data_IF_981879989420
#
_entry.id   IF_981879989420
#
_cell.length_a   1.000
_cell.length_b   1.000
_cell.length_c   1.000
_cell.angle_alpha   90.00
_cell.angle_beta   90.00
_cell.angle_gamma   90.00
#
_symmetry.space_group_name_H-M   'P 1'
#
loop_
_entity.id
_entity.type
_entity.pdbx_description
1 polymer ?
#
# COMPACT_ATOMS: atom_id res chain seq x y z
N UNK A 1 5.64 19.83 -24.24
CA UNK A 1 6.20 18.47 -24.31
C UNK A 1 6.18 17.89 -23.13
N UNK A 2 6.33 17.43 -22.09
CA UNK A 2 6.24 16.55 -21.00
C UNK A 2 4.83 16.24 -20.62
N UNK A 3 4.13 16.69 -21.04
CA UNK A 3 2.16 15.96 -21.17
C UNK A 3 2.35 15.29 -22.28
N UNK A 4 3.06 15.37 -23.30
CA UNK A 4 3.01 14.45 -24.79
C UNK A 4 3.46 12.97 -24.33
N UNK A 5 4.64 13.50 -23.72
CA UNK A 5 5.66 12.08 -23.12
C UNK A 5 4.88 11.33 -22.18
N UNK A 6 3.99 11.76 -21.01
CA UNK A 6 3.72 11.14 -20.35
C UNK A 6 2.27 10.44 -20.61
N UNK A 7 1.66 11.31 -21.77
CA UNK A 7 0.56 10.08 -22.51
C UNK A 7 1.34 9.31 -23.35
N UNK A 8 1.93 9.12 -23.62
CA UNK A 8 2.93 7.83 -24.45
C UNK A 8 3.26 7.15 -23.06
N UNK A 9 3.84 7.60 -22.05
CA UNK A 9 4.13 6.41 -21.08
C UNK A 9 3.12 6.14 -20.37
N UNK A 10 1.85 6.58 -20.29
CA UNK A 10 0.35 5.93 -19.72
C UNK A 10 0.05 4.77 -20.68
N UNK A 11 0.13 5.11 -22.05
CA UNK A 11 -0.11 3.96 -23.35
C UNK A 11 0.63 2.80 -23.06
N UNK A 12 1.70 3.52 -22.84
CA UNK A 12 2.86 2.10 -22.94
C UNK A 12 2.03 1.33 -21.91
N UNK A 13 1.94 1.55 -20.43
CA UNK A 13 1.61 0.88 -19.11
C UNK A 13 0.44 0.43 -19.27
N UNK A 14 -0.52 1.26 -19.74
CA UNK A 14 -1.65 0.53 -20.32
C UNK A 14 -2.07 -0.39 -20.93
N UNK A 15 -0.90 -0.56 -22.33
CA UNK A 15 -0.50 -1.73 -23.01
C UNK A 15 -0.50 -3.00 -21.73
N UNK A 16 0.13 -2.80 -20.84
CA UNK A 16 1.29 -3.69 -19.80
C UNK A 16 -0.12 -4.48 -19.75
N UNK A 17 -1.05 -3.32 -18.88
CA UNK A 17 -2.04 -3.82 -17.83
C UNK A 17 -2.85 -4.45 -18.90
N UNK A 18 -3.12 -4.30 -20.02
CA UNK A 18 -4.12 -4.57 -21.24
C UNK A 18 -3.48 -6.58 -21.36
N UNK A 19 -2.24 -6.64 -21.33
CA UNK A 19 -1.63 -7.68 -22.04
C UNK A 19 -2.01 -8.77 -20.84
N UNK A 20 -1.48 -8.16 -19.42
CA UNK A 20 -1.37 -9.16 -18.01
C UNK A 20 -3.01 -9.43 -17.69
N UNK A 21 -4.07 -8.79 -18.02
CA UNK A 21 -5.27 -9.34 -17.80
C UNK A 21 -6.15 -10.61 -19.29
N UNK A 22 -5.50 -9.88 -20.36
CA UNK A 22 -5.32 -10.58 -21.30
C UNK A 22 -5.26 -11.94 -21.15
N UNK A 23 -3.79 -11.99 -20.56
CA UNK A 23 -3.24 -13.88 -19.89
C UNK A 23 -3.72 -13.83 -18.75
N UNK A 24 -4.37 -13.46 -17.92
CA UNK A 24 -4.99 -13.86 -16.46
C UNK A 24 -6.48 -14.00 -17.22
N UNK A 25 -6.97 -13.52 -18.20
CA UNK A 25 -8.11 -13.97 -18.19
C UNK A 25 -8.61 -15.13 -19.28
N UNK A 26 -7.20 -15.57 -19.94
CA UNK A 26 -7.04 -16.45 -20.93
C UNK A 26 -6.79 -17.91 -20.14
N UNK A 27 -6.12 -17.65 -19.06
CA UNK A 27 -5.80 -18.75 -17.90
C UNK A 27 -7.31 -19.20 -16.89
N UNK A 28 -8.11 -18.06 -17.19
CA UNK A 28 -9.40 -18.46 -16.07
C UNK A 28 -10.30 -18.76 -17.05
N UNK A 29 -10.77 -18.99 -18.40
CA UNK A 29 -11.53 -19.18 -19.33
C UNK A 29 -12.58 -19.87 -19.25
N UNK A 30 -13.88 -19.95 -19.11
CA UNK A 30 -14.95 -21.47 -18.78
C UNK A 30 -15.23 -21.65 -20.61
N UNK A 31 -14.80 -21.14 -21.57
CA UNK A 31 -15.32 -21.08 -22.71
C UNK A 31 -14.46 -20.74 -23.79
N UNK A 32 -14.77 -21.10 -25.56
CA UNK A 32 -13.93 -20.78 -26.38
C UNK A 32 -14.15 -19.40 -26.83
N UNK A 33 -15.35 -18.59 -26.32
CA UNK A 33 -15.68 -17.28 -26.59
C UNK A 33 -15.13 -16.36 -25.83
N UNK A 34 -14.68 -16.77 -24.79
CA UNK A 34 -14.12 -15.73 -23.61
C UNK A 34 -12.28 -15.77 -24.22
N UNK A 35 -11.85 -17.08 -24.73
CA UNK A 35 -10.73 -16.75 -25.45
C UNK A 35 -10.42 -15.40 -26.76
N UNK A 36 -11.85 -15.62 -27.65
CA UNK A 36 -11.83 -14.58 -28.59
C UNK A 36 -11.57 -13.15 -27.90
N UNK A 37 -11.87 -12.89 -27.30
CA UNK A 37 -11.75 -11.60 -26.27
C UNK A 37 -10.27 -11.43 -25.93
N UNK A 38 -10.00 -12.09 -25.02
CA UNK A 38 -8.50 -11.76 -24.87
C UNK A 38 -7.83 -11.92 -25.70
N UNK A 39 -7.67 -12.89 -26.57
CA UNK A 39 -7.07 -12.61 -27.95
C UNK A 39 -7.36 -11.07 -28.42
N UNK A 40 -8.59 -11.01 -28.54
CA UNK A 40 -8.37 -9.21 -29.14
C UNK A 40 -7.93 -8.23 -27.89
N UNK A 41 -8.12 -8.51 -26.58
CA UNK A 41 -6.81 -7.84 -25.69
C UNK A 41 -5.90 -7.65 -26.12
N UNK A 42 -5.06 -8.79 -26.19
CA UNK A 42 -3.70 -9.50 -26.38
C UNK A 42 -3.23 -8.45 -27.76
N UNK A 43 -3.87 -8.50 -28.98
CA UNK A 43 -3.80 -7.43 -30.21
C UNK A 43 -3.74 -6.57 -29.76
N UNK A 44 -4.70 -5.72 -29.43
CA UNK A 44 -5.04 -4.39 -28.80
C UNK A 44 -3.65 -3.86 -28.18
N UNK A 45 -3.53 -4.71 -27.42
CA UNK A 45 -2.38 -4.07 -26.33
C UNK A 45 -0.92 -4.37 -27.42
N UNK A 46 -0.68 -5.33 -27.53
CA UNK A 46 0.66 -4.98 -29.13
C UNK A 46 0.54 -3.91 -29.66
N UNK A 47 -0.53 -4.01 -30.31
CA UNK A 47 -0.87 -2.27 -31.57
C UNK A 47 -0.48 -1.38 -30.52
N UNK A 48 -0.89 -1.08 -29.59
CA UNK A 48 -0.88 0.54 -28.52
C UNK A 48 0.47 0.34 -28.17
N UNK A 49 1.07 -0.91 -27.67
CA UNK A 49 2.40 -0.88 -27.52
C UNK A 49 3.62 -0.21 -28.67
N UNK A 50 3.14 -0.65 -29.60
CA UNK A 50 3.68 -0.39 -31.21
C UNK A 50 4.09 0.76 -31.56
N UNK A 51 3.18 1.36 -31.15
CA UNK A 51 2.82 2.61 -31.99
C UNK A 51 3.25 3.49 -30.97
N UNK A 52 3.13 3.32 -29.55
CA UNK A 52 3.29 4.17 -28.11
C UNK A 52 5.03 4.21 -28.24
N UNK A 53 5.58 3.08 -28.91
CA UNK A 53 7.28 3.14 -28.18
C UNK A 53 7.95 3.70 -30.00
N UNK A 54 7.01 3.68 -30.78
CA UNK A 54 7.58 4.53 -32.09
C UNK A 54 7.75 5.68 -32.32
N UNK A 55 6.63 6.48 -31.02
CA UNK A 55 6.41 7.49 -30.65
C UNK A 55 7.55 8.26 -30.10
N UNK A 56 7.59 6.99 -29.06
CA UNK A 56 8.53 7.40 -27.92
C UNK A 56 9.90 7.34 -28.47
N UNK A 57 10.40 6.99 -29.84
CA UNK A 57 11.53 6.64 -30.39
C UNK A 57 11.89 7.94 -31.18
N UNK A 58 10.76 8.55 -31.67
CA UNK A 58 11.08 9.69 -32.36
C UNK A 58 11.37 10.68 -31.47
N UNK A 59 10.28 10.83 -30.52
CA UNK A 59 10.71 11.88 -29.15
C UNK A 59 12.39 11.79 -28.81
N UNK A 60 13.02 11.05 -29.12
CA UNK A 60 14.25 10.68 -28.04
C UNK A 60 14.91 10.78 -29.30
N UNK A 61 14.98 10.67 -30.47
CA UNK A 61 15.85 11.15 -31.79
C UNK A 61 15.61 12.57 -31.23
N UNK A 62 14.61 12.90 -31.25
CA UNK A 62 14.60 14.26 -31.35
C UNK A 62 15.03 15.01 -29.64
N UNK A 63 15.51 14.70 -29.41
CA UNK A 63 15.90 15.69 -27.84
C UNK A 63 14.78 15.45 -27.09
N UNK A 64 13.52 15.69 -27.44
CA UNK A 64 12.38 16.06 -26.51
C UNK A 64 12.00 14.85 -25.68
N UNK A 65 12.53 13.65 -25.88
CA UNK A 65 12.06 12.31 -24.74
C UNK A 65 13.23 12.62 -23.50
N UNK A 66 12.76 13.32 -22.43
CA UNK A 66 13.51 13.62 -20.96
C UNK A 66 13.98 11.68 -20.62
N UNK A 67 15.17 11.47 -20.12
CA UNK A 67 14.93 10.25 -19.93
C UNK A 67 14.56 10.20 -18.10
N UNK A 68 13.57 9.55 -17.54
CA UNK A 68 12.98 9.71 -16.47
C UNK A 68 14.64 9.53 -16.01
N UNK A 69 14.99 9.82 -14.23
CA UNK A 69 15.84 9.49 -13.76
C UNK A 69 15.11 7.77 -13.46
N UNK A 70 15.59 6.58 -13.40
CA UNK A 70 15.19 6.03 -12.74
C UNK A 70 15.38 5.91 -11.50
N UNK A 71 14.45 5.13 -10.63
CA UNK A 71 14.02 5.95 -9.03
C UNK A 71 15.55 5.45 -8.51
N UNK A 72 15.56 6.13 -8.07
CA UNK A 72 17.10 6.44 -6.95
C UNK A 72 16.98 5.30 -5.87
N UNK A 73 18.24 4.49 -5.66
CA UNK A 73 17.61 3.52 -4.70
C UNK A 73 17.21 4.24 -3.17
N UNK A 74 16.99 5.48 -3.30
CA UNK A 74 16.36 6.44 -2.30
C UNK A 74 15.08 5.83 -2.61
N UNK A 75 14.15 6.63 -3.86
CA UNK A 75 12.49 6.23 -4.35
C UNK A 75 12.38 4.39 -4.14
N UNK A 76 13.24 3.93 -4.40
CA UNK A 76 12.65 2.25 -4.28
C UNK A 76 12.98 1.76 -2.89
N UNK A 77 13.66 2.25 -1.99
CA UNK A 77 13.71 2.12 -0.75
C UNK A 77 12.46 2.26 -0.20
N UNK A 78 11.69 4.00 -0.45
CA UNK A 78 10.99 4.38 0.10
C UNK A 78 9.43 3.40 -0.53
N UNK A 79 9.84 3.16 -2.22
CA UNK A 79 8.24 2.59 -2.24
C UNK A 79 8.19 0.98 -1.58
N UNK A 80 9.11 0.63 -0.77
CA UNK A 80 9.21 -0.73 -0.40
C UNK A 80 8.38 -0.76 1.00
N UNK A 81 9.15 0.83 1.69
CA UNK A 81 8.30 1.40 2.70
C UNK A 81 6.49 1.50 2.77
N UNK A 82 6.37 1.86 1.52
CA UNK A 82 5.27 1.97 1.38
C UNK A 82 4.26 0.69 1.26
N UNK A 83 5.33 -0.12 0.44
CA UNK A 83 4.39 -1.57 0.49
C UNK A 83 4.25 -2.41 1.43
N UNK A 84 5.84 -2.08 2.17
CA UNK A 84 5.16 -2.99 4.22
C UNK A 84 4.20 -2.46 4.78
N UNK A 85 3.92 -0.60 4.70
CA UNK A 85 2.83 -0.23 5.18
C UNK A 85 1.58 -0.89 4.78
N UNK A 86 1.52 -0.68 3.31
CA UNK A 86 0.39 -1.69 3.27
C UNK A 86 0.39 -2.74 3.61
N UNK A 87 0.90 -3.87 3.68
CA UNK A 87 0.99 -5.27 3.66
C UNK A 87 0.39 -5.19 5.72
N UNK A 88 1.08 -4.68 6.49
CA UNK A 88 0.27 -4.37 7.56
C UNK A 88 -0.74 -3.87 7.96
N UNK A 89 -1.32 -2.99 6.86
CA UNK A 89 -2.66 -2.51 6.95
C UNK A 89 -3.96 -3.50 6.73
N UNK A 90 -3.23 -4.36 5.64
CA UNK A 90 -4.19 -5.08 4.94
C UNK A 90 -3.79 -6.01 6.65
N UNK A 91 -3.29 -6.80 7.38
CA UNK A 91 -3.23 -7.73 8.41
C UNK A 91 -3.62 -7.40 9.73
N UNK A 92 -4.03 -5.96 9.68
CA UNK A 92 -4.34 -4.96 11.04
C UNK A 92 -6.01 -5.73 10.53
N UNK A 93 -6.23 -5.30 9.21
CA UNK A 93 -8.19 -5.88 8.87
C UNK A 93 -8.32 -7.41 9.01
N UNK A 94 -7.39 -7.93 8.76
CA UNK A 94 -7.74 -9.40 8.92
C UNK A 94 -7.88 -9.63 10.62
N UNK A 95 -6.84 -9.26 11.07
CA UNK A 95 -6.75 -9.29 12.52
C UNK A 95 -8.26 -8.98 13.52
N UNK A 96 -8.30 -7.47 12.96
CA UNK A 96 -9.65 -7.09 14.13
C UNK A 96 -10.92 -7.43 13.37
N UNK A 97 -10.94 -8.28 11.94
CA UNK A 97 -12.46 -9.38 11.80
C UNK A 97 -12.46 -10.48 12.65
N UNK A 98 -11.47 -10.72 12.39
CA UNK A 98 -11.13 -12.12 13.28
C UNK A 98 -11.51 -12.07 14.54
N UNK A 99 -10.92 -10.76 15.23
CA UNK A 99 -11.20 -10.88 17.05
C UNK A 99 -12.72 -10.50 17.16
N UNK A 100 -12.94 -9.24 16.01
CA UNK A 100 -14.67 -9.15 16.22
C UNK A 100 -15.22 -10.27 16.42
N UNK A 101 -15.38 -11.24 15.43
CA UNK A 101 -16.03 -12.68 15.31
C UNK A 101 -15.60 -13.69 16.68
N UNK A 102 -14.92 -13.41 17.68
CA UNK A 102 -14.86 -14.50 18.82
C UNK A 102 -15.21 -13.47 19.98
N UNK A 103 -15.35 -12.08 19.89
CA UNK A 103 -15.63 -11.56 21.04
C UNK A 103 -17.35 -12.07 21.52
N UNK A 104 -17.76 -12.24 22.69
CA UNK A 104 -19.39 -12.01 23.22
C UNK A 104 -19.93 -10.78 23.27
N UNK A 105 -19.20 -9.50 23.34
CA UNK A 105 -19.88 -8.56 23.45
C UNK A 105 -19.56 -7.57 22.39
N UNK A 106 -21.36 -7.21 22.21
CA UNK A 106 -21.30 -6.65 20.66
C UNK A 106 -20.60 -5.74 20.19
N UNK A 107 -20.88 -4.51 21.69
CA UNK A 107 -20.06 -2.98 21.44
C UNK A 107 -18.75 -3.38 21.19
N UNK A 108 -17.82 -4.38 21.43
CA UNK A 108 -16.29 -3.92 21.54
C UNK A 108 -16.18 -4.81 20.22
N UNK A 109 -16.69 -6.02 19.77
CA UNK A 109 -17.20 -6.59 18.61
C UNK A 109 -17.32 -5.61 17.50
N UNK A 110 -18.16 -4.36 17.36
CA UNK A 110 -18.42 -3.71 16.54
C UNK A 110 -17.04 -2.39 16.19
N UNK A 111 -16.89 -1.96 17.33
CA UNK A 111 -15.57 -1.78 17.45
C UNK A 111 -14.21 -1.90 16.45
N UNK A 112 -14.14 -3.17 17.12
CA UNK A 112 -13.16 -3.92 16.01
C UNK A 112 -13.60 -3.99 14.69
N UNK A 113 -14.49 -3.82 14.42
CA UNK A 113 -15.04 -3.48 12.69
C UNK A 113 -15.24 -2.41 12.19
N UNK A 114 -15.38 -1.64 13.34
CA UNK A 114 -14.98 -0.16 12.58
C UNK A 114 -13.72 -0.03 12.40
N UNK A 115 -12.83 -0.15 13.64
CA UNK A 115 -11.17 -0.24 13.16
C UNK A 115 -10.30 -1.06 11.82
N UNK A 116 -11.16 -2.07 11.47
CA UNK A 116 -11.06 -3.07 9.95
C UNK A 116 -11.24 -1.80 8.82
N UNK A 117 -12.36 -0.96 8.91
CA UNK A 117 -12.88 -0.37 8.06
C UNK A 117 -12.22 0.68 7.86
N UNK A 118 -11.93 1.76 8.86
CA UNK A 118 -10.68 2.53 8.96
C UNK A 118 -9.10 1.99 8.25
N UNK A 119 -8.90 1.33 8.26
CA UNK A 119 -7.50 0.41 7.86
C UNK A 119 -7.42 0.08 6.48
N UNK A 120 -8.48 -0.57 6.37
CA UNK A 120 -9.22 -0.39 4.54
C UNK A 120 -9.46 1.17 3.81
N UNK A 121 -9.73 2.13 4.53
CA UNK A 121 -9.36 3.16 4.23
C UNK A 121 -7.62 3.89 3.93
N UNK A 122 -7.07 3.64 5.33
CA UNK A 122 -5.81 3.99 5.18
C UNK A 122 -5.33 2.82 4.18
N UNK A 123 -5.54 1.59 3.79
CA UNK A 123 -4.63 0.83 2.97
C UNK A 123 -4.99 1.57 1.36
N UNK A 124 -6.24 1.97 1.23
CA UNK A 124 -6.63 2.62 -0.33
C UNK A 124 -5.74 4.03 -0.50
N UNK A 125 -5.67 4.71 0.59
CA UNK A 125 -5.02 5.79 0.68
C UNK A 125 -3.48 6.05 0.29
N UNK A 126 -2.75 4.89 0.70
CA UNK A 126 -1.59 4.36 0.82
C UNK A 126 -1.58 4.02 -0.64
N UNK A 127 -2.16 3.15 -1.01
CA UNK A 127 -2.31 2.48 -2.97
C UNK A 127 -2.59 3.61 -3.55
N UNK A 128 -2.95 4.91 -3.32
CA UNK A 128 -3.31 6.47 -3.96
C UNK A 128 -1.67 7.33 -4.00
N UNK A 129 -1.19 6.97 -2.86
CA UNK A 129 -0.08 7.62 -2.70
C UNK A 129 0.99 7.30 -3.72
N UNK A 130 1.10 8.10 -4.68
CA UNK A 130 1.89 8.32 -5.68
C UNK A 130 3.56 8.54 -5.28
N UNK A 131 4.32 7.22 -4.67
CA UNK A 131 5.82 7.70 -4.48
C UNK A 131 6.58 7.74 -5.63
N UNK A 132 6.26 7.61 -6.84
CA UNK A 132 6.64 7.69 -8.06
C UNK A 132 6.66 9.52 -8.55
N UNK A 133 6.34 10.40 -7.78
CA UNK A 133 6.50 11.96 -7.97
C UNK A 133 7.38 11.87 -6.45
N UNK A 134 8.81 11.68 -5.57
CA UNK A 134 8.50 12.04 -4.82
C UNK A 134 9.93 12.70 -5.42
N UNK A 135 9.91 14.04 -6.09
CA UNK A 135 10.84 15.04 -6.85
C UNK A 135 11.63 15.40 -5.52
N UNK A 136 11.61 15.23 -4.30
CA UNK A 136 12.17 16.13 -3.63
C UNK A 136 12.32 15.54 -2.02
N UNK A 137 13.46 14.46 -1.92
CA UNK A 137 13.72 14.03 -0.99
C UNK A 137 14.56 14.71 -0.18
N UNK A 138 14.90 14.96 0.92
CA UNK A 138 15.75 15.64 1.90
C UNK A 138 17.03 15.15 1.08
N UNK A 139 18.23 15.86 0.75
CA UNK A 139 18.75 16.31 -0.67
C UNK A 139 20.20 15.68 0.02
N UNK A 140 20.16 14.45 1.00
CA UNK A 140 21.32 13.37 1.08
C UNK A 140 21.16 12.15 -0.08
N UNK A 141 21.69 11.66 -0.53
CA UNK A 141 21.95 10.66 -0.78
C UNK A 141 22.98 9.47 -0.03
N UNK A 142 22.64 9.52 1.25
CA UNK A 142 23.24 8.75 1.99
C UNK A 142 21.65 7.13 1.93
N UNK A 143 21.87 6.54 1.04
CA UNK A 143 21.34 4.55 1.74
C UNK A 143 21.47 4.73 3.18
N UNK A 144 20.35 5.23 3.77
CA UNK A 144 19.27 5.19 4.79
C UNK A 144 18.94 3.71 4.89
N UNK A 145 19.33 3.08 5.57
CA UNK A 145 18.95 1.89 5.60
C UNK A 145 17.27 2.31 6.70
N UNK A 146 16.57 2.12 5.82
CA UNK A 146 14.96 2.30 6.29
C UNK A 146 14.71 1.87 7.45
N UNK A 147 15.39 0.21 8.29
CA UNK A 147 15.26 -0.16 9.25
C UNK A 147 13.72 -0.36 8.87
N UNK A 148 13.19 -1.47 8.41
CA UNK A 148 12.32 -2.65 8.02
C UNK A 148 11.51 -3.14 9.32
N UNK A 149 12.97 -3.62 9.62
CA UNK A 149 13.50 -4.50 10.42
C UNK A 149 13.12 -4.05 11.95
N UNK A 150 12.87 -2.92 12.44
CA UNK A 150 12.66 -2.22 13.43
C UNK A 150 11.07 -1.91 13.33
N UNK A 151 10.52 -2.28 12.33
CA UNK A 151 8.46 -2.23 12.73
C UNK A 151 8.45 -3.37 12.59
N UNK A 152 9.09 -4.86 12.49
CA UNK A 152 8.45 -5.75 11.92
C UNK A 152 8.29 -6.21 13.88
N UNK A 153 7.22 -7.00 13.96
CA UNK A 153 6.70 -7.28 15.45
C UNK A 153 7.08 -9.09 15.46
N UNK A 154 7.97 -8.60 16.00
CA UNK A 154 8.24 -10.38 16.68
C UNK A 154 7.76 -11.49 17.65
N UNK A 155 6.94 -11.11 17.61
CA UNK A 155 5.49 -11.96 18.17
C UNK A 155 4.81 -12.33 17.55
N UNK A 156 4.11 -13.61 16.88
CA UNK A 156 3.75 -14.30 15.39
C UNK A 156 2.19 -14.60 16.82
N UNK A 157 0.95 -14.24 16.36
CA UNK A 157 0.27 -14.51 16.59
C UNK A 157 -0.40 -15.97 16.23
N UNK A 158 -1.25 -16.58 17.17
CA UNK A 158 -1.29 -17.88 16.42
C UNK A 158 -3.03 -18.26 16.68
N UNK A 159 -3.36 -18.83 15.84
CA UNK A 159 -4.60 -19.01 15.79
C UNK A 159 -5.16 -19.63 17.31
N UNK A 160 -4.07 -20.29 17.94
CA UNK A 160 -4.76 -20.30 19.42
C UNK A 160 -4.54 -19.28 20.30
N UNK A 161 -4.85 -18.53 19.51
CA UNK A 161 -3.71 -17.11 20.73
C UNK A 161 -5.25 -16.91 21.59
N UNK A 162 -5.59 -16.18 22.76
CA UNK A 162 -5.93 -15.92 23.58
C UNK A 162 -6.94 -14.72 22.90
N UNK A 163 -8.16 -14.55 22.83
CA UNK A 163 -8.29 -12.48 22.88
C UNK A 163 -7.60 -11.34 23.50
N UNK A 164 -7.04 -11.84 24.88
CA UNK A 164 -6.44 -10.78 25.00
C UNK A 164 -4.82 -10.62 24.99
N UNK A 165 -4.21 -12.24 24.20
CA UNK A 165 -3.60 -11.76 23.56
C UNK A 165 -2.96 -11.04 22.61
N UNK A 166 -4.46 -11.11 21.55
CA UNK A 166 -4.94 -10.62 20.15
C UNK A 166 -4.50 -9.07 20.66
N UNK A 167 -5.63 -9.00 21.50
CA UNK A 167 -5.56 -7.29 22.18
C UNK A 167 -3.58 -6.61 22.55
N UNK A 168 -3.06 -7.34 22.96
CA UNK A 168 -1.82 -6.78 23.34
C UNK A 168 -1.14 -6.72 21.81
N UNK A 169 -1.07 -7.61 21.42
CA UNK A 169 -0.35 -7.55 19.83
C UNK A 169 -0.72 -6.56 18.94
N UNK A 170 -2.30 -6.48 19.08
CA UNK A 170 -2.80 -5.19 17.83
C UNK A 170 -2.17 -3.99 18.72
N UNK A 171 -2.09 -3.79 20.37
CA UNK A 171 -1.52 -1.90 20.85
C UNK A 171 -0.41 -2.37 20.15
N UNK A 172 0.71 -3.47 19.87
CA UNK A 172 1.97 -3.12 19.78
C UNK A 172 2.04 -2.94 18.49
N UNK A 173 1.08 -3.31 17.50
CA UNK A 173 1.35 -3.14 16.05
C UNK A 173 0.92 -1.41 15.84
N UNK A 174 0.31 -1.25 15.97
CA UNK A 174 -0.52 -0.40 16.26
C UNK A 174 0.46 1.35 16.53
N UNK A 175 1.06 1.06 17.91
CA UNK A 175 2.18 1.27 18.13
C UNK A 175 3.69 1.40 17.21
N UNK A 176 3.74 0.71 16.25
CA UNK A 176 4.53 0.25 15.36
C UNK A 176 4.17 1.19 14.02
N UNK A 177 2.94 0.88 13.49
CA UNK A 177 2.48 2.09 12.34
C UNK A 177 2.94 3.47 12.83
N UNK A 178 2.15 3.91 13.89
CA UNK A 178 2.14 5.05 14.37
C UNK A 178 4.03 5.71 14.31
N UNK A 179 4.85 4.21 14.91
CA UNK A 179 6.31 5.11 14.47
C UNK A 179 6.92 5.47 13.15
N UNK A 180 5.97 4.21 12.13
CA UNK A 180 6.61 4.04 10.87
C UNK A 180 6.08 5.39 10.18
N UNK A 181 4.78 5.86 10.32
CA UNK A 181 4.20 6.97 9.76
C UNK A 181 4.99 8.08 10.30
N UNK A 182 5.25 8.07 11.20
CA UNK A 182 6.16 9.17 11.93
C UNK A 182 7.32 9.25 11.34
N UNK A 183 7.97 8.06 11.10
CA UNK A 183 9.27 8.69 10.46
C UNK A 183 9.37 9.05 8.55
N UNK A 184 8.38 7.93 7.94
CA UNK A 184 8.18 8.26 6.80
C UNK A 184 7.89 9.88 6.86
N UNK A 185 7.03 10.51 7.86
CA UNK A 185 6.73 11.71 7.47
C UNK A 185 7.81 12.71 7.36
N UNK A 186 8.70 12.02 8.43
CA UNK A 186 10.32 13.05 8.36
C UNK A 186 10.98 12.66 6.81
N UNK A 187 10.89 11.79 6.05
CA UNK A 187 11.64 11.98 4.98
C UNK A 187 11.11 12.59 3.66
N UNK A 188 10.14 12.99 3.44
CA UNK A 188 9.78 13.83 2.59
C UNK A 188 9.73 15.18 3.15
N UNK A 189 10.19 16.04 2.05
CA UNK A 189 9.87 17.45 1.89
C UNK A 189 8.55 18.01 1.70
N UNK A 190 7.89 17.79 1.12
CA UNK A 190 7.06 18.54 0.69
C UNK A 190 5.57 18.10 1.76
N UNK A 191 5.17 19.53 2.24
CA UNK A 191 4.51 19.65 3.36
C UNK A 191 3.51 18.83 3.52
N UNK A 192 2.55 18.42 1.95
CA UNK A 192 1.38 17.69 2.10
C UNK A 192 1.59 16.26 2.18
N UNK A 193 2.92 15.72 2.03
CA UNK A 193 3.01 14.48 2.10
C UNK A 193 3.63 13.92 3.88
N UNK A 194 4.02 15.27 4.07
CA UNK A 194 4.44 15.26 5.63
C UNK A 194 3.16 15.31 5.80
N UNK A 195 1.86 16.20 6.24
CA UNK A 195 0.99 15.70 6.41
C UNK A 195 -0.32 14.70 6.67
N UNK A 196 0.39 14.32 5.43
CA UNK A 196 -0.50 12.75 5.01
C UNK A 196 -0.20 11.99 6.28
N UNK A 197 1.24 11.82 5.87
CA UNK A 197 1.63 10.84 6.87
C UNK A 197 1.66 11.14 8.58
N UNK A 198 1.66 11.73 9.09
CA UNK A 198 1.43 11.85 9.86
C UNK A 198 0.12 12.16 10.31
N UNK A 199 -0.90 12.45 9.72
CA UNK A 199 -2.37 11.90 9.97
C UNK A 199 -2.72 10.78 10.05
N UNK A 200 -2.49 9.58 9.56
CA UNK A 200 -2.08 8.58 9.66
C UNK A 200 -1.32 8.22 10.47
N UNK A 201 -0.53 8.70 11.14
CA UNK A 201 0.13 8.74 12.29
C UNK A 201 -0.64 8.70 13.68
N UNK A 202 -1.65 10.12 13.82
CA UNK A 202 -2.53 10.39 14.80
C UNK A 202 -3.87 9.41 14.62
N UNK A 203 -4.20 8.51 13.11
CA UNK A 203 -5.17 7.83 13.17
C UNK A 203 -4.53 6.95 13.95
N UNK A 204 -3.57 5.93 14.05
CA UNK A 204 -3.15 4.89 14.60
C UNK A 204 -2.68 5.20 15.83
N UNK A 205 -2.57 6.35 16.69
CA UNK A 205 -2.28 6.28 17.75
C UNK A 205 -3.40 6.34 18.70
N UNK A 206 -4.91 7.11 17.99
CA UNK A 206 -6.14 6.61 18.55
C UNK A 206 -6.38 5.40 18.23
N UNK A 207 -6.26 4.49 17.25
CA UNK A 207 -6.67 2.99 17.60
C UNK A 207 -5.57 2.12 18.51
N UNK A 208 -4.40 2.59 19.05
CA UNK A 208 -3.75 2.21 20.25
C UNK A 208 -4.30 2.34 21.62
N UNK A 209 -4.98 3.39 21.33
CA UNK A 209 -5.61 3.83 22.72
C UNK A 209 -7.01 3.48 22.95
N UNK A 210 -7.57 3.65 21.91
CA UNK A 210 -9.23 2.47 21.69
C UNK A 210 -9.03 1.14 22.18
N UNK A 211 -8.16 0.56 22.17
CA UNK A 211 -7.71 -0.83 22.01
C UNK A 211 -7.09 -1.16 23.72
N UNK A 212 -6.31 0.09 23.76
CA UNK A 212 -5.64 0.05 25.71
C UNK A 212 -6.68 0.13 26.70
N UNK A 213 -8.33 0.93 25.99
CA UNK A 213 -9.04 0.91 27.23
C UNK A 213 -10.00 -0.18 26.62
N UNK A 214 -10.26 -1.29 25.41
CA UNK A 214 -11.06 -2.11 25.33
C UNK A 214 -10.11 -3.54 26.34
N UNK A 215 -8.77 -3.63 26.06
CA UNK A 215 -8.04 -4.25 26.99
C UNK A 215 -8.35 -4.03 28.79
N UNK A 216 -8.03 -2.94 28.86
CA UNK A 216 -8.45 -2.61 30.26
C UNK A 216 -9.82 -3.07 31.06
N UNK A 217 -11.10 -3.12 29.88
CA UNK A 217 -12.14 -3.27 30.07
C UNK A 217 -12.27 -4.98 30.19
N UNK A 218 -11.79 -5.28 29.13
CA UNK A 218 -11.70 -7.00 29.14
C UNK A 218 -11.12 -7.78 30.09
N UNK A 219 -10.16 -7.00 31.16
CA UNK A 219 -9.34 -7.52 32.36
C UNK A 219 -10.04 -7.83 33.19
N UNK A 220 -11.06 -6.60 33.19
CA UNK A 220 -11.67 -6.20 34.56
C UNK A 220 -13.14 -7.20 34.70
N UNK A 221 -12.96 -7.54 33.45
CA UNK A 221 -14.73 -8.07 33.17
C UNK A 221 -14.30 -9.69 33.45
N UNK A 222 -13.14 -10.39 33.55
CA UNK A 222 -12.29 -11.56 33.53
C UNK A 222 -11.81 -11.76 34.56
N UNK A 223 -11.80 -11.22 35.33
CA UNK A 223 -11.65 -10.92 37.04
C UNK A 223 -12.61 -10.61 38.27
#
# INVERSE_FOLDING_TARGET
MKAMNDNIRKAIKLSHELSALADKGDLERDDNSCGVLYGILRDAAYKIRGYAEKERRKHIQAGAWQREKEPSMAEKNIQELIDFAISEEQQAVELYTAMAGRMSDKGAAQMLLDMADMERGHEKRLRDFNAGQLSTLNSTPQTRDLKIGDYLMTVKLRSSSTVQEALIFAIKAEMKSCALYTDLARIFQEPEKQAFMKKLADEELKHKNDLEILYDDFINREN
#
